data_IF_897179359727
#
_entry.id   IF_897179359727
#
_cell.length_a   1.000
_cell.length_b   1.000
_cell.length_c   1.000
_cell.angle_alpha   90.00
_cell.angle_beta   90.00
_cell.angle_gamma   90.00
#
_symmetry.space_group_name_H-M   'P 1'
#
loop_
_entity.id
_entity.type
_entity.pdbx_description
1 polymer ?
#
# COMPACT_ATOMS: atom_id res chain seq x y z
N UNK A 1 26.84 19.18 -8.79
CA UNK A 1 26.35 18.63 -7.81
C UNK A 1 25.17 17.43 -8.12
N UNK A 2 25.00 16.36 -6.97
CA UNK A 2 24.34 15.16 -7.48
C UNK A 2 22.46 15.78 -7.11
N UNK A 3 21.89 15.50 -8.46
CA UNK A 3 20.79 15.56 -7.98
C UNK A 3 19.87 14.38 -6.65
N UNK A 4 19.10 15.44 -6.29
CA UNK A 4 17.88 14.75 -4.96
C UNK A 4 16.24 14.49 -5.36
N UNK A 5 16.35 13.05 -5.35
CA UNK A 5 14.91 12.98 -5.77
C UNK A 5 14.07 12.49 -4.32
N UNK A 6 12.78 12.94 -4.87
CA UNK A 6 11.35 12.67 -3.89
C UNK A 6 10.86 11.56 -4.40
N UNK A 7 10.47 10.51 -3.79
CA UNK A 7 9.27 10.04 -4.43
C UNK A 7 7.97 10.34 -3.75
N UNK A 8 6.88 10.77 -3.66
CA UNK A 8 5.55 11.40 -2.97
C UNK A 8 4.70 10.27 -3.21
N UNK A 9 4.35 8.87 -2.44
CA UNK A 9 3.36 8.28 -2.66
C UNK A 9 1.67 8.47 -1.60
N UNK A 10 0.44 8.89 -2.67
CA UNK A 10 -0.33 9.28 -1.35
C UNK A 10 -1.10 7.80 -1.40
N UNK A 11 -1.26 7.20 -0.40
CA UNK A 11 -2.32 6.16 -0.01
C UNK A 11 -2.81 5.68 -0.32
N UNK A 12 -3.96 5.03 -1.31
CA UNK A 12 -5.36 4.96 -1.33
C UNK A 12 -5.57 6.06 -2.01
N UNK A 13 -4.69 7.27 -2.92
CA UNK A 13 -5.17 7.94 -3.43
C UNK A 13 -6.25 7.59 -4.89
N UNK A 14 -6.23 6.76 -5.32
CA UNK A 14 -6.42 6.62 -6.26
C UNK A 14 -7.97 5.79 -6.06
N UNK A 15 -8.87 6.90 -7.17
CA UNK A 15 -10.77 6.38 -6.42
C UNK A 15 -11.12 6.70 -7.80
N UNK A 16 -12.73 5.86 -7.92
CA UNK A 16 -14.13 6.22 -8.93
C UNK A 16 -14.65 7.53 -8.79
N UNK A 17 -14.98 7.68 -9.77
CA UNK A 17 -15.88 9.21 -9.72
C UNK A 17 -17.13 8.35 -8.37
N UNK A 18 -17.49 9.49 -7.97
CA UNK A 18 -18.83 9.31 -6.92
C UNK A 18 -19.73 10.27 -7.27
N UNK A 19 -20.75 9.51 -7.46
CA UNK A 19 -22.53 10.88 -7.42
C UNK A 19 -22.32 11.88 -6.70
N UNK A 20 -22.32 11.90 -5.23
CA UNK A 20 -22.06 12.79 -4.61
C UNK A 20 -20.77 14.14 -4.63
N UNK A 21 -19.92 13.83 -5.37
CA UNK A 21 -18.94 14.28 -5.73
C UNK A 21 -19.51 15.10 -6.99
N UNK A 22 -20.53 15.57 -7.78
CA UNK A 22 -20.47 15.43 -8.94
C UNK A 22 -20.05 14.22 -10.30
N UNK A 23 -19.99 13.01 -9.87
CA UNK A 23 -19.04 12.40 -10.47
C UNK A 23 -17.92 12.66 -10.50
N UNK A 24 -17.28 13.58 -9.59
CA UNK A 24 -15.70 13.06 -9.65
C UNK A 24 -15.22 12.39 -8.49
N UNK A 25 -13.68 11.97 -8.83
CA UNK A 25 -13.13 11.38 -8.10
C UNK A 25 -13.00 12.15 -6.68
N UNK A 26 -12.42 12.04 -5.29
CA UNK A 26 -11.84 12.10 -4.70
C UNK A 26 -11.08 13.57 -4.91
N UNK A 27 -9.67 13.22 -5.51
CA UNK A 27 -8.37 13.90 -5.89
C UNK A 27 -8.80 15.20 -6.85
N UNK A 28 -10.31 14.79 -7.26
CA UNK A 28 -10.79 15.87 -8.70
C UNK A 28 -11.19 16.71 -7.88
N UNK A 29 -11.94 16.72 -6.66
CA UNK A 29 -12.93 17.31 -6.13
C UNK A 29 -12.20 18.23 -4.94
N UNK A 30 -11.27 17.75 -4.40
CA UNK A 30 -10.07 18.32 -3.51
C UNK A 30 -9.68 19.81 -4.29
N UNK A 31 -9.40 20.37 -3.49
CA UNK A 31 -8.75 22.10 -3.70
C UNK A 31 -6.95 21.55 -3.42
N UNK A 32 -6.56 21.11 -4.13
CA UNK A 32 -4.78 20.75 -4.72
C UNK A 32 -3.81 21.49 -5.64
N UNK A 33 -3.89 22.78 -5.05
CA UNK A 33 -3.55 24.11 -5.68
C UNK A 33 -1.27 23.29 -6.46
N UNK A 34 -1.18 22.99 -5.09
CA UNK A 34 0.45 22.76 -4.91
C UNK A 34 0.36 21.27 -5.96
N UNK A 35 -0.70 20.39 -5.94
CA UNK A 35 -0.51 19.07 -6.81
C UNK A 35 -0.45 19.70 -8.29
N UNK A 36 -1.69 20.31 -8.33
CA UNK A 36 -1.84 20.77 -9.68
C UNK A 36 -0.83 21.84 -10.45
N UNK A 37 0.02 22.83 -9.45
CA UNK A 37 0.97 23.63 -9.79
C UNK A 37 2.30 22.65 -10.37
N UNK A 38 2.44 21.32 -9.72
CA UNK A 38 3.33 20.25 -10.53
C UNK A 38 3.49 19.63 -11.64
N UNK A 39 1.72 19.29 -11.49
CA UNK A 39 0.96 18.68 -12.62
C UNK A 39 1.05 19.39 -13.82
N UNK A 40 0.79 20.98 -14.03
CA UNK A 40 1.21 21.64 -14.83
C UNK A 40 2.91 21.96 -15.46
N UNK A 41 3.60 21.44 -14.51
CA UNK A 41 5.06 21.97 -14.48
C UNK A 41 6.07 20.63 -14.81
N UNK A 42 5.19 19.50 -14.89
CA UNK A 42 5.92 18.00 -14.68
C UNK A 42 4.94 17.25 -16.15
N UNK A 43 5.60 15.96 -16.23
CA UNK A 43 4.75 15.09 -17.07
C UNK A 43 4.41 14.20 -15.82
N UNK A 44 3.00 14.10 -16.87
CA UNK A 44 2.13 13.17 -16.11
C UNK A 44 1.96 11.81 -16.80
N UNK A 45 1.57 10.88 -16.11
CA UNK A 45 1.64 9.56 -16.66
C UNK A 45 0.64 8.49 -15.48
N UNK A 46 -0.34 8.14 -15.87
CA UNK A 46 -0.25 5.88 -15.26
C UNK A 46 0.85 5.37 -14.96
N UNK A 47 0.65 4.99 -13.73
CA UNK A 47 1.64 3.70 -13.06
C UNK A 47 0.55 2.34 -12.68
N UNK A 48 0.95 1.59 -13.13
CA UNK A 48 0.58 -0.06 -12.64
C UNK A 48 2.13 -0.51 -11.77
N UNK A 49 1.12 -0.41 -10.41
CA UNK A 49 2.15 -1.08 -9.41
C UNK A 49 1.80 -2.11 -9.12
N UNK A 50 0.87 -2.91 -10.03
CA UNK A 50 0.92 -4.63 -8.69
C UNK A 50 1.21 -5.10 -10.04
N UNK A 51 2.00 -5.86 -9.83
CA UNK A 51 1.98 -6.85 -11.44
C UNK A 51 1.16 -8.24 -11.26
N UNK A 52 0.87 -8.34 -12.41
CA UNK A 52 0.03 -9.93 -12.46
C UNK A 52 -0.14 -10.88 -11.63
N UNK A 53 -0.77 -11.56 -11.21
CA UNK A 53 -1.19 -12.48 -10.10
C UNK A 53 -0.97 -12.40 -8.91
N UNK A 54 -0.43 -10.64 -8.64
CA UNK A 54 -0.37 -10.30 -6.99
C UNK A 54 -1.41 -10.09 -6.45
N UNK A 55 -1.77 -9.87 -5.51
CA UNK A 55 -2.73 -9.11 -4.28
C UNK A 55 -2.56 -7.95 -4.52
N UNK A 56 -3.23 -6.88 -4.39
CA UNK A 56 -3.09 -5.54 -4.66
C UNK A 56 -2.69 -4.70 -3.30
N UNK A 57 -1.72 -5.23 -2.68
CA UNK A 57 -1.27 -4.68 -1.30
C UNK A 57 -0.23 -3.45 -1.53
N UNK A 58 -0.38 -2.73 0.21
CA UNK A 58 0.66 -1.96 -0.25
C UNK A 58 2.05 -2.10 0.22
N UNK A 59 2.60 -3.63 0.91
CA UNK A 59 3.39 -4.48 0.48
C UNK A 59 3.88 -4.59 -0.67
N UNK A 60 3.28 -5.38 -1.96
CA UNK A 60 3.49 -5.45 -3.10
C UNK A 60 4.03 -4.05 -3.72
N UNK A 61 3.06 -3.16 -3.80
CA UNK A 61 2.88 -1.74 -4.24
C UNK A 61 3.90 -0.69 -4.15
N UNK A 62 4.65 -1.34 -2.78
CA UNK A 62 5.44 -0.28 -2.34
C UNK A 62 7.26 -1.09 -3.29
N UNK A 63 6.89 -2.46 -3.02
CA UNK A 63 8.58 -3.27 -3.58
C UNK A 63 8.57 -2.56 -5.21
N UNK A 64 7.55 -2.60 -6.02
CA UNK A 64 7.91 -1.87 -7.38
C UNK A 64 7.94 -0.85 -7.56
N UNK A 65 7.60 0.24 -6.74
CA UNK A 65 8.02 1.67 -6.59
C UNK A 65 9.61 1.95 -6.43
N UNK A 66 9.65 1.41 -5.44
CA UNK A 66 11.36 1.04 -4.86
C UNK A 66 12.48 0.39 -6.03
N UNK A 67 11.75 -0.29 -6.91
CA UNK A 67 12.22 -0.72 -8.27
C UNK A 67 12.75 -2.44 -7.94
N UNK A 68 12.09 -3.14 -7.04
CA UNK A 68 12.41 -4.72 -6.46
C UNK A 68 11.23 -5.13 -7.52
N UNK A 69 11.36 -6.10 -8.57
CA UNK A 69 10.21 -7.06 -8.41
C UNK A 69 9.70 -8.36 -7.92
N UNK A 70 9.00 -7.64 -7.57
CA UNK A 70 7.67 -8.23 -6.38
C UNK A 70 7.28 -9.84 -6.92
N UNK A 71 7.88 -10.47 -8.24
CA UNK A 71 8.05 -11.92 -8.06
C UNK A 71 8.88 -12.44 -7.86
N UNK A 72 10.25 -11.74 -7.58
CA UNK A 72 11.32 -12.45 -6.80
C UNK A 72 11.19 -12.26 -4.87
N UNK A 73 10.94 -11.30 -4.83
CA UNK A 73 11.10 -10.42 -3.85
C UNK A 73 10.30 -10.32 -2.58
N UNK A 74 9.33 -11.20 -2.83
CA UNK A 74 7.91 -11.05 -2.05
C UNK A 74 7.62 -12.58 -1.46
N UNK A 75 7.67 -11.97 -0.15
CA UNK A 75 7.53 -13.54 0.66
C UNK A 75 6.52 -13.54 1.70
N UNK A 76 5.60 -12.48 1.31
CA UNK A 76 4.46 -12.07 2.46
C UNK A 76 4.58 -10.74 3.27
N UNK A 77 3.17 -10.55 4.13
CA UNK A 77 3.63 -8.99 4.76
C UNK A 77 4.47 -9.08 5.88
N UNK A 78 4.50 -10.68 6.88
CA UNK A 78 4.74 -10.26 7.92
C UNK A 78 6.58 -10.29 7.80
N UNK A 79 7.53 -10.79 7.25
CA UNK A 79 8.57 -10.38 7.37
C UNK A 79 8.48 -8.91 7.11
N UNK A 80 8.58 -7.74 6.68
CA UNK A 80 8.24 -6.87 6.15
C UNK A 80 7.58 -6.23 7.12
N UNK A 81 6.91 -6.47 7.98
CA UNK A 81 6.48 -6.08 9.40
C UNK A 81 7.45 -6.55 10.87
N UNK A 82 8.09 -7.55 10.73
CA UNK A 82 8.73 -7.99 11.71
C UNK A 82 10.49 -7.27 11.37
N UNK A 83 10.40 -6.62 9.88
CA UNK A 83 11.55 -6.23 9.20
C UNK A 83 11.49 -4.31 10.19
N UNK A 84 10.40 -3.78 10.27
CA UNK A 84 10.04 -2.74 10.51
C UNK A 84 10.15 -2.68 11.91
N UNK A 85 10.00 -3.44 12.89
CA UNK A 85 10.29 -3.62 14.67
C UNK A 85 11.20 -3.91 14.73
N UNK A 86 12.05 -3.85 13.97
CA UNK A 86 13.57 -4.32 13.88
C UNK A 86 14.03 -5.77 14.60
N UNK A 87 13.24 -6.73 14.49
CA UNK A 87 13.37 -8.25 14.52
C UNK A 87 13.86 -8.45 13.12
N UNK A 88 15.10 -9.56 13.91
CA UNK A 88 16.05 -10.07 12.39
C UNK A 88 15.44 -11.59 12.29
N UNK A 89 14.91 -11.97 10.98
CA UNK A 89 14.46 -12.79 10.45
C UNK A 89 15.89 -13.76 9.68
N UNK A 90 16.20 -14.62 9.53
CA UNK A 90 17.29 -16.00 8.87
C UNK A 90 16.15 -15.87 7.87
N UNK A 91 17.15 -16.85 6.71
CA UNK A 91 16.48 -17.61 5.97
C UNK A 91 15.59 -18.22 5.89
N UNK A 92 15.82 -19.46 6.75
CA UNK A 92 14.58 -20.31 7.37
C UNK A 92 13.94 -19.88 8.38
N UNK A 93 13.68 -18.87 8.76
CA UNK A 93 12.46 -18.21 9.52
C UNK A 93 11.28 -17.63 8.97
N UNK A 94 10.11 -18.25 9.77
CA UNK A 94 8.39 -17.87 9.10
C UNK A 94 7.65 -17.36 10.03
N UNK A 95 7.59 -15.34 9.96
CA UNK A 95 7.00 -14.40 10.10
C UNK A 95 5.61 -14.87 10.00
N UNK A 96 4.77 -14.60 11.06
CA UNK A 96 3.11 -14.67 11.46
C UNK A 96 2.96 -13.39 11.60
N UNK A 97 1.78 -12.13 11.08
CA UNK A 97 1.22 -11.68 11.44
C UNK A 97 -0.09 -12.26 12.30
N UNK A 98 -0.12 -11.77 13.22
CA UNK A 98 -1.07 -11.96 14.62
C UNK A 98 -2.06 -10.39 14.64
N UNK A 99 -3.13 -10.84 14.96
CA UNK A 99 -4.54 -9.99 15.55
C UNK A 99 -4.10 -10.52 16.84
N UNK A 100 -4.78 -10.12 18.10
CA UNK A 100 -5.14 -10.12 19.48
C UNK A 100 -6.99 -10.52 19.01
N UNK A 101 -7.65 -11.44 19.55
CA UNK A 101 -8.62 -11.29 19.55
C UNK A 101 -9.07 -11.77 20.78
N UNK A 102 -10.62 -11.06 21.64
CA UNK A 102 -11.36 -11.62 22.60
C UNK A 102 -12.42 -12.69 22.26
N UNK A 103 -12.15 -14.00 22.96
CA UNK A 103 -13.59 -14.82 22.86
C UNK A 103 -14.44 -14.86 23.99
N UNK A 104 -15.81 -15.01 24.03
CA UNK A 104 -16.66 -14.96 24.60
C UNK A 104 -17.18 -16.56 24.68
N UNK A 105 -17.05 -17.05 25.46
CA UNK A 105 -18.16 -18.62 25.80
C UNK A 105 -19.57 -18.51 26.05
N UNK A 106 -20.01 -18.12 24.64
CA UNK A 106 -21.94 -18.34 25.03
C UNK A 106 -22.56 -20.10 25.77
N UNK A 107 -22.83 -19.54 26.61
CA UNK A 107 -23.25 -21.20 27.55
C UNK A 107 -23.76 -21.91 26.52
N UNK A 108 -23.47 -23.42 27.08
CA UNK A 108 -23.30 -24.58 26.31
C UNK A 108 -25.09 -24.87 26.70
N UNK A 109 -26.02 -24.94 25.87
CA UNK A 109 -27.40 -25.16 25.72
C UNK A 109 -26.74 -26.75 25.96
N UNK A 110 -26.76 -27.62 26.90
CA UNK A 110 -27.47 -28.68 27.33
C UNK A 110 -28.76 -29.38 26.26
N UNK A 111 -28.39 -30.27 25.37
CA UNK A 111 -29.36 -31.00 24.53
C UNK A 111 -30.44 -31.80 25.16
#
# INVERSE_FOLDING_TARGET
MSKKFIVLLGDGMADEPIPELNGKTPLQAAQTPHLDYLAQRGTLGLVWTIPSGLAPGSDVANLSIFGYDPHLYFTGRAPLEAAAMGIKLDQADVAFRCNLITLRQEGHKEV
#
